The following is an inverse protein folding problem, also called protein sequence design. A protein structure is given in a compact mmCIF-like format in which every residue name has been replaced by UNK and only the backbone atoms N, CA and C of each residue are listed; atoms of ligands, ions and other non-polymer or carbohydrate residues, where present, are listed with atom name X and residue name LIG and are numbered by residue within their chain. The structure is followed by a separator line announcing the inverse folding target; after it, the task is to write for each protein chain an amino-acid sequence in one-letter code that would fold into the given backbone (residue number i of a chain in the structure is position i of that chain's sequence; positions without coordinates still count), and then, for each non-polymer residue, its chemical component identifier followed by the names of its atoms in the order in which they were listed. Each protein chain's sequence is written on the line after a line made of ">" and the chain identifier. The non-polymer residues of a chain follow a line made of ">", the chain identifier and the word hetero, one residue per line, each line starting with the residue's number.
data_IF_026372256940
#
_entry.id   IF_026372256940
#
_cell.length_a   1.000
_cell.length_b   1.000
_cell.length_c   1.000
_cell.angle_alpha   90.00
_cell.angle_beta   90.00
_cell.angle_gamma   90.00
#
_symmetry.space_group_name_H-M   'P 1'
#
loop_
_entity.id
_entity.type
_entity.pdbx_description
1 polymer ?
#
# COMPACT_ATOMS: atom_id res chain seq x y z
N UNK A 1 -15.04 5.84 -7.21
CA UNK A 1 -14.89 5.58 -5.76
C UNK A 1 -13.77 6.80 -5.29
N UNK A 2 -13.88 7.16 -3.75
CA UNK A 2 -12.87 7.80 -3.40
C UNK A 2 -12.02 6.80 -2.66
N UNK A 3 -10.81 6.94 -3.07
CA UNK A 3 -9.45 6.20 -2.20
C UNK A 3 -8.29 7.09 -1.22
N UNK A 4 -8.02 6.67 -0.23
CA UNK A 4 -6.63 7.25 0.25
C UNK A 4 -4.99 6.64 -0.67
N UNK A 5 -4.62 8.06 -0.79
CA UNK A 5 -3.52 8.23 -2.20
C UNK A 5 -2.70 8.01 -0.82
N UNK A 6 -2.38 8.85 0.13
CA UNK A 6 -1.32 9.29 0.84
C UNK A 6 -1.46 9.11 2.21
N UNK A 7 -0.78 8.73 3.45
CA UNK A 7 -1.19 8.59 4.98
C UNK A 7 0.36 9.21 4.98
N UNK A 8 -0.09 10.08 5.77
CA UNK A 8 1.28 10.72 6.63
C UNK A 8 1.64 10.09 7.31
N UNK A 9 3.16 10.11 7.62
CA UNK A 9 3.77 9.35 8.81
C UNK A 9 3.53 10.17 10.13
N UNK A 10 3.12 9.74 11.54
CA UNK A 10 2.62 10.02 12.73
C UNK A 10 1.15 11.31 12.36
N UNK A 11 0.43 10.97 11.83
CA UNK A 11 -0.19 11.99 11.96
C UNK A 11 -1.82 11.22 12.04
N UNK A 12 -3.33 11.69 12.54
CA UNK A 12 -4.87 11.19 12.95
C UNK A 12 -4.63 10.18 11.76
N UNK A 13 -4.49 10.23 10.41
CA UNK A 13 -4.57 9.32 9.75
C UNK A 13 -4.12 8.05 9.79
N UNK A 14 -2.89 7.95 9.96
CA UNK A 14 -1.78 7.13 10.40
C UNK A 14 -2.30 6.14 11.96
N UNK A 15 -2.47 7.02 12.87
CA UNK A 15 -3.01 6.54 14.17
C UNK A 15 -4.30 6.15 14.03
N UNK A 16 -5.38 6.57 13.26
CA UNK A 16 -6.63 5.48 12.81
C UNK A 16 -6.67 4.74 11.87
N UNK A 17 -5.54 4.13 11.38
CA UNK A 17 -5.05 2.86 10.98
C UNK A 17 -5.50 2.71 9.41
N UNK A 18 -5.33 4.42 8.21
CA UNK A 18 -5.33 4.08 7.36
C UNK A 18 -4.62 3.78 6.49
N UNK A 19 -4.50 3.29 5.17
CA UNK A 19 -3.89 2.55 4.92
C UNK A 19 -4.02 3.74 2.57
N UNK A 20 -2.69 3.37 2.10
CA UNK A 20 -2.78 3.42 0.85
C UNK A 20 -3.70 2.27 0.19
N UNK A 21 -4.50 3.04 -0.65
CA UNK A 21 -5.52 1.63 -1.27
C UNK A 21 -6.72 1.89 -0.71
N UNK A 22 -6.82 2.03 0.34
CA UNK A 22 -8.22 2.35 1.28
C UNK A 22 -9.21 2.93 0.31
N UNK A 23 -10.67 2.71 0.46
CA UNK A 23 -11.75 3.01 -0.50
C UNK A 23 -12.86 3.81 0.88
N UNK A 24 -12.82 5.05 1.01
CA UNK A 24 -13.54 5.95 1.63
C UNK A 24 -15.08 6.09 1.54
N UNK A 25 -15.80 5.25 2.05
CA UNK A 25 -17.57 5.06 1.61
C UNK A 25 -18.43 6.46 1.84
N UNK A 26 -18.22 7.13 3.38
CA UNK A 26 -18.99 7.93 3.92
C UNK A 26 -17.49 8.21 4.61
N UNK A 27 -18.05 10.00 4.24
CA UNK A 27 -17.32 11.01 5.60
C UNK A 27 -18.10 11.84 5.88
N UNK A 28 -18.29 11.64 7.12
CA UNK A 28 -18.97 12.62 8.51
C UNK A 28 -20.62 11.65 7.72
N UNK A 29 -21.17 10.69 7.56
CA UNK A 29 -22.13 9.51 7.43
C UNK A 29 -22.81 10.52 6.25
N UNK A 30 -22.19 10.93 5.15
CA UNK A 30 -22.12 11.27 3.91
C UNK A 30 -21.88 10.26 2.90
N UNK A 31 -22.81 9.76 1.85
CA UNK A 31 -22.17 8.88 1.42
C UNK A 31 -21.02 9.75 0.31
N UNK A 32 -20.06 9.24 0.06
CA UNK A 32 -19.35 9.59 -1.25
C UNK A 32 -19.38 8.69 -2.62
N UNK A 33 -20.25 8.10 -2.68
CA UNK A 33 -20.28 7.34 -4.05
C UNK A 33 -20.25 9.13 -4.99
N UNK A 34 -19.75 8.76 -6.27
CA UNK A 34 -19.70 10.19 -7.45
C UNK A 34 -18.67 11.14 -6.75
N UNK A 35 -18.32 11.34 -5.73
CA UNK A 35 -17.55 12.49 -5.73
C UNK A 35 -16.40 12.56 -6.22
N UNK A 36 -16.12 13.95 -6.42
CA UNK A 36 -14.67 14.24 -6.68
C UNK A 36 -13.67 14.45 -5.66
N UNK A 37 -12.48 14.25 -6.28
CA UNK A 37 -11.13 14.60 -5.47
C UNK A 37 -11.02 15.43 -4.76
N UNK A 38 -12.04 17.01 -5.32
CA UNK A 38 -11.77 18.28 -4.84
C UNK A 38 -13.16 18.43 -4.30
N UNK A 39 -14.29 17.93 -4.26
CA UNK A 39 -15.44 18.11 -3.35
C UNK A 39 -15.21 17.46 -1.96
N UNK A 40 -14.34 16.00 -2.19
CA UNK A 40 -13.99 15.19 -0.73
C UNK A 40 -12.80 16.26 -0.27
N UNK A 41 -11.77 16.47 -0.44
CA UNK A 41 -10.95 18.00 -0.16
C UNK A 41 -11.71 18.86 0.63
N UNK A 42 -12.48 19.31 -0.27
CA UNK A 42 -13.72 20.46 0.75
C UNK A 42 -14.74 20.06 2.05
N UNK A 43 -14.59 19.02 1.60
CA UNK A 43 -15.83 18.18 2.93
C UNK A 43 -15.11 18.19 4.00
N UNK A 44 -13.79 17.67 3.81
CA UNK A 44 -12.41 16.94 4.82
C UNK A 44 -12.43 18.53 5.38
N UNK A 45 -11.65 19.59 4.85
CA UNK A 45 -11.54 21.45 5.31
C UNK A 45 -12.77 21.71 5.74
N UNK A 46 -13.90 21.17 5.84
CA UNK A 46 -14.96 21.91 6.25
C UNK A 46 -15.05 20.97 7.44
N UNK A 47 -14.93 20.03 7.64
CA UNK A 47 -14.85 18.81 8.85
C UNK A 47 -14.65 19.47 10.14
N UNK A 48 -15.60 19.47 11.11
CA UNK A 48 -15.04 19.84 12.66
C UNK A 48 -13.76 19.46 13.02
N UNK A 49 -13.10 20.23 13.42
CA UNK A 49 -11.50 20.19 13.99
C UNK A 49 -11.16 19.35 14.81
N UNK A 50 -12.06 19.02 15.70
CA UNK A 50 -11.72 17.64 16.94
C UNK A 50 -12.11 16.38 16.22
N UNK A 51 -13.17 15.88 15.36
CA UNK A 51 -13.46 14.69 15.17
C UNK A 51 -13.97 14.40 13.34
N UNK A 52 -13.59 13.84 13.02
CA UNK A 52 -14.04 13.61 11.43
C UNK A 52 -14.59 11.63 11.48
N UNK A 53 -15.27 11.44 11.36
CA UNK A 53 -15.83 10.14 11.07
C UNK A 53 -15.76 9.37 9.40
N UNK A 54 -14.95 8.11 9.19
CA UNK A 54 -14.81 7.74 8.15
C UNK A 54 -15.53 6.53 7.93
N UNK A 55 -15.95 5.81 7.17
CA UNK A 55 -16.65 5.04 7.00
C UNK A 55 -15.80 4.17 5.40
N UNK A 56 -15.22 3.21 5.56
CA UNK A 56 -13.66 2.80 4.89
C UNK A 56 -14.11 1.27 4.91
N UNK A 57 -13.73 0.99 3.23
CA UNK A 57 -13.78 -0.54 2.86
C UNK A 57 -12.23 -0.83 2.72
N UNK A 58 -11.42 -1.69 3.43
CA UNK A 58 -9.91 -2.00 3.47
C UNK A 58 -9.50 -2.44 2.37
N UNK A 59 -8.36 -1.20 1.43
CA UNK A 59 -7.66 -2.25 0.69
C UNK A 59 -8.11 -2.77 -0.19
N UNK A 60 -9.65 -2.65 -0.77
CA UNK A 60 -10.60 -3.62 -2.26
C UNK A 60 -9.43 -4.00 -3.35
N UNK A 61 -8.36 -3.21 -3.78
CA UNK A 61 -7.45 -3.56 -4.74
C UNK A 61 -6.38 -4.13 -4.63
N UNK A 62 -6.07 -4.55 -3.13
CA UNK A 62 -4.74 -5.30 -3.00
C UNK A 62 -5.08 -6.90 -2.42
N UNK A 63 -4.43 -7.24 -2.89
CA UNK A 63 -4.29 -8.95 -2.31
C UNK A 63 -2.95 -9.25 -1.31
N UNK A 64 -3.31 -10.34 -0.89
CA UNK A 64 -1.79 -10.65 -0.11
C UNK A 64 -1.73 -11.87 -0.54
N UNK A 65 0.04 -12.43 -0.73
CA UNK A 65 0.29 -13.92 -0.95
C UNK A 65 1.39 -14.24 -0.29
N UNK A 66 1.30 -15.40 0.63
CA UNK A 66 2.65 -15.65 1.75
C UNK A 66 3.30 -16.31 1.13
N UNK A 67 4.89 -16.57 1.37
CA UNK A 67 5.78 -17.30 0.88
C UNK A 67 6.39 -17.49 1.66
N UNK A 68 7.82 -18.64 1.17
CA UNK A 68 8.54 -19.06 2.26
C UNK A 68 10.05 -18.93 1.70
N UNK A 69 10.98 -18.30 2.38
CA UNK A 69 12.54 -17.88 1.61
C UNK A 69 13.40 -19.51 2.01
N UNK A 70 13.69 -19.91 0.29
CA UNK A 70 14.88 -21.06 0.49
C UNK A 70 15.66 -21.08 1.35
N UNK A 71 16.19 -22.08 1.22
CA UNK A 71 17.84 -22.47 1.90
C UNK A 71 18.81 -21.26 1.62
N UNK A 72 18.72 -20.33 0.75
CA UNK A 72 19.37 -19.45 0.18
C UNK A 72 18.68 -17.98 0.93
N UNK A 73 18.28 -17.79 1.45
CA UNK A 73 17.19 -16.93 2.17
C UNK A 73 16.32 -16.30 0.69
N UNK A 74 15.96 -16.49 -0.60
CA UNK A 74 15.45 -16.19 -1.51
C UNK A 74 13.40 -16.71 -1.02
N UNK A 75 12.79 -15.75 -1.74
CA UNK A 75 11.15 -16.26 -2.28
C UNK A 75 11.34 -16.32 -3.69
N UNK A 76 12.19 -15.62 -4.77
CA UNK A 76 11.96 -16.26 -5.80
C UNK A 76 11.32 -15.02 -6.97
N UNK A 77 11.07 -13.63 -6.71
CA UNK A 77 10.97 -12.48 -7.42
C UNK A 77 12.12 -11.67 -8.07
N UNK A 78 12.39 -10.77 -9.11
CA UNK A 78 12.50 -10.27 -9.43
C UNK A 78 11.66 -8.60 -9.17
N UNK A 79 12.09 -7.32 -8.91
CA UNK A 79 11.41 -6.54 -8.83
C UNK A 79 12.03 -5.04 -9.02
N UNK A 80 11.20 -3.46 -9.69
CA UNK A 80 12.00 -2.63 -10.17
C UNK A 80 11.24 -1.44 -10.03
N UNK A 81 11.45 -0.55 -8.97
CA UNK A 81 10.38 0.53 -9.07
C UNK A 81 9.95 0.06 -7.77
N UNK A 82 9.86 -0.87 -7.13
CA UNK A 82 8.57 -1.58 -5.79
C UNK A 82 7.71 -2.59 -7.21
N UNK A 83 7.83 -2.83 -8.65
CA UNK A 83 6.83 -3.14 -9.77
C UNK A 83 7.24 -4.97 -9.78
N UNK A 84 6.67 -5.74 -9.65
CA UNK A 84 7.34 -7.22 -9.90
C UNK A 84 7.46 -7.34 -11.33
N UNK A 85 8.72 -7.56 -11.65
CA UNK A 85 8.91 -7.85 -13.06
C UNK A 85 9.17 -9.26 -13.48
N UNK A 86 9.42 -10.04 -12.65
CA UNK A 86 9.58 -12.16 -13.13
C UNK A 86 9.45 -12.61 -11.94
N UNK A 87 9.63 -13.75 -12.43
CA UNK A 87 9.38 -14.92 -11.20
C UNK A 87 10.48 -16.21 -11.60
N UNK A 88 11.13 -16.79 -10.33
CA UNK A 88 12.02 -17.46 -11.23
C UNK A 88 11.01 -19.12 -10.84
N UNK A 89 11.47 -20.03 -12.00
CA UNK A 89 10.78 -21.16 -11.80
C UNK A 89 10.96 -22.06 -10.62
N UNK A 90 10.04 -22.28 -10.24
CA UNK A 90 10.00 -23.46 -9.12
C UNK A 90 10.38 -22.89 -7.87
N UNK A 91 10.04 -21.48 -7.18
CA UNK A 91 10.22 -20.41 -6.27
C UNK A 91 9.05 -20.48 -5.38
N UNK A 92 9.39 -19.98 -3.82
CA UNK A 92 7.96 -20.08 -3.50
C UNK A 92 7.18 -18.61 -3.81
N UNK A 93 7.55 -18.06 -4.99
CA UNK A 93 6.63 -16.80 -5.78
C UNK A 93 6.39 -17.18 -6.28
N UNK A 94 6.65 -18.59 -7.29
CA UNK A 94 5.64 -18.78 -8.45
C UNK A 94 4.60 -19.70 -7.98
N UNK A 95 5.30 -20.60 -6.82
CA UNK A 95 4.31 -21.70 -6.25
C UNK A 95 2.94 -21.39 -5.22
N UNK A 96 3.04 -20.05 -5.41
CA UNK A 96 2.24 -19.36 -4.55
C UNK A 96 1.51 -18.31 -5.62
N UNK A 97 1.36 -18.34 -6.65
CA UNK A 97 0.96 -17.46 -7.41
C UNK A 97 1.26 -16.03 -7.32
N UNK A 98 2.10 -15.41 -6.96
CA UNK A 98 2.62 -13.83 -7.17
C UNK A 98 2.90 -13.50 -8.48
N UNK A 99 2.10 -12.63 -9.19
CA UNK A 99 1.77 -11.84 -10.20
C UNK A 99 2.78 -11.29 -10.52
N UNK A 100 3.53 -10.84 -11.85
CA UNK A 100 4.18 -9.89 -12.70
C UNK A 100 3.00 -8.59 -13.19
N UNK A 101 3.73 -7.57 -13.56
CA UNK A 101 2.99 -6.13 -13.68
C UNK A 101 2.26 -5.90 -12.42
N UNK A 102 2.39 -6.12 -11.03
CA UNK A 102 1.89 -5.45 -9.64
C UNK A 102 2.98 -5.17 -8.91
N UNK A 103 2.76 -3.98 -7.98
CA UNK A 103 3.64 -3.11 -7.37
C UNK A 103 3.68 -3.98 -6.09
N UNK A 104 4.48 -4.26 -5.23
CA UNK A 104 4.53 -4.22 -3.73
C UNK A 104 4.00 -2.85 -3.23
N UNK A 105 2.47 -3.13 -2.02
CA UNK A 105 2.64 -2.63 -1.49
C UNK A 105 2.70 -2.35 0.24
N UNK A 106 2.91 -3.72 0.64
CA UNK A 106 3.55 -4.03 2.06
C UNK A 106 4.25 -5.14 1.89
N UNK A 107 5.09 -4.94 3.14
CA UNK A 107 6.18 -6.71 3.03
C UNK A 107 6.05 -6.84 5.00
N UNK A 108 4.93 -8.06 5.16
CA UNK A 108 5.26 -8.49 6.10
C UNK A 108 4.27 -6.98 7.45
N UNK A 109 3.22 -6.18 6.72
CA UNK A 109 2.06 -5.47 7.27
C UNK A 109 2.72 -3.95 6.81
N UNK A 110 4.53 -3.98 6.55
CA UNK A 110 4.95 -2.85 6.63
C UNK A 110 4.51 -2.13 5.58
N UNK A 111 4.55 -0.93 5.40
CA UNK A 111 3.94 -0.24 3.54
C UNK A 111 5.30 0.38 3.47
N UNK A 112 5.55 -0.31 1.52
CA UNK A 112 6.97 0.20 1.03
C UNK A 112 6.40 0.89 0.05
N UNK A 113 5.32 1.54 0.01
CA UNK A 113 5.27 2.44 -1.18
C UNK A 113 5.96 3.66 -1.07
N UNK A 114 6.86 3.71 -2.28
CA UNK A 114 7.94 5.03 -1.95
C UNK A 114 8.94 5.03 -1.52
N UNK A 115 8.92 3.72 -1.15
CA UNK A 115 10.52 3.72 -1.01
C UNK A 115 11.78 3.44 -1.98
N UNK A 116 12.80 3.17 -1.74
CA UNK A 116 13.74 2.80 -2.51
C UNK A 116 14.47 1.25 -2.83
N UNK A 117 14.35 1.09 -3.80
CA UNK A 117 14.79 -0.57 -3.97
C UNK A 117 15.86 -1.15 -3.25
N UNK A 118 16.70 -0.44 -2.88
CA UNK A 118 17.39 -0.60 -1.67
C UNK A 118 17.17 -0.93 -0.49
N UNK A 119 15.92 -0.25 -0.05
CA UNK A 119 15.18 -0.06 1.27
C UNK A 119 14.34 -1.25 1.30
N UNK A 120 13.52 -1.30 0.49
CA UNK A 120 12.46 -2.70 0.15
C UNK A 120 13.82 -4.17 0.02
N UNK A 121 14.77 -4.39 -0.63
CA UNK A 121 16.04 -4.93 -0.25
C UNK A 121 16.02 -5.35 1.03
N UNK A 122 16.44 -4.66 1.97
CA UNK A 122 17.27 -4.63 2.78
C UNK A 122 15.70 -5.10 3.87
N UNK A 123 14.35 -4.69 3.96
CA UNK A 123 13.61 -5.08 4.62
C UNK A 123 12.75 -6.49 3.91
N UNK A 124 13.09 -6.99 2.71
CA UNK A 124 12.93 -8.48 2.14
C UNK A 124 14.29 -9.60 2.63
N UNK A 125 15.06 -8.72 2.69
CA UNK A 125 16.09 -9.46 3.66
C UNK A 125 16.47 -9.64 5.22
N UNK A 126 16.17 -8.71 5.89
CA UNK A 126 15.86 -9.16 7.06
C UNK A 126 14.04 -9.57 7.37
N UNK A 127 13.56 -9.64 6.96
CA UNK A 127 12.16 -10.39 6.79
C UNK A 127 12.28 -11.93 7.35
N UNK A 128 11.78 -12.18 8.26
CA UNK A 128 11.50 -13.74 8.58
C UNK A 128 11.57 -15.14 7.47
N UNK A 129 11.44 -16.35 7.29
CA UNK A 129 11.59 -17.08 6.38
C UNK A 129 10.31 -17.40 5.89
N UNK A 130 9.15 -17.06 7.18
CA UNK A 130 7.51 -17.19 6.42
C UNK A 130 7.39 -15.41 6.08
N UNK A 131 6.69 -14.89 4.69
CA UNK A 131 6.91 -13.31 4.20
C UNK A 131 5.64 -13.68 3.65
N UNK A 132 4.98 -12.61 4.30
CA UNK A 132 3.59 -12.13 3.70
C UNK A 132 3.77 -10.51 2.64
N UNK A 133 3.72 -10.86 1.47
CA UNK A 133 3.08 -9.26 0.54
C UNK A 133 1.89 -8.72 0.28
N UNK A 134 1.78 -8.02 0.60
CA UNK A 134 0.57 -7.23 -0.04
C UNK A 134 0.72 -6.47 -1.73
N UNK A 135 0.39 -6.87 -2.68
CA UNK A 135 0.54 -6.42 -3.81
C UNK A 135 -0.85 -5.93 -5.01
N UNK A 136 -0.25 -5.00 -5.81
CA UNK A 136 -1.57 -4.42 -6.36
C UNK A 136 -1.33 -4.27 -8.14
N UNK A 137 -2.15 -4.43 -8.55
CA UNK A 137 -2.27 -4.23 -9.94
C UNK A 137 -2.23 -3.24 -10.53
N UNK A 138 -0.34 -3.12 -11.51
CA UNK A 138 -0.03 -1.79 -11.90
C UNK A 138 -1.61 -1.15 -12.41
N UNK A 139 -1.68 -1.31 -13.23
CA UNK A 139 -2.76 -0.47 -13.61
C UNK A 139 -3.90 0.19 -12.60
N UNK A 140 -4.06 0.00 -11.67
CA UNK A 140 -4.71 0.50 -10.30
C UNK A 140 -3.75 1.39 -9.45
N UNK A 141 -2.67 0.52 -9.74
CA UNK A 141 -1.50 1.25 -8.93
C UNK A 141 -1.37 2.94 -9.51
N UNK A 142 -0.68 2.78 -10.84
CA UNK A 142 -0.50 3.88 -11.87
C UNK A 142 -1.40 4.96 -11.65
N UNK A 143 -2.86 4.26 -11.71
CA UNK A 143 -3.99 5.07 -11.92
C UNK A 143 -4.08 6.53 -10.72
N UNK A 144 -3.71 5.54 -9.50
CA UNK A 144 -3.82 5.99 -7.87
C UNK A 144 -3.06 7.11 -7.91
N UNK A 145 -1.42 6.95 -8.37
CA UNK A 145 -0.60 7.78 -7.80
C UNK A 145 -0.31 8.92 -9.31
N UNK A 146 -0.95 8.33 -10.44
CA UNK A 146 -1.21 9.36 -11.31
C UNK A 146 -0.64 10.79 -11.35
N UNK A 147 -1.72 11.43 -10.32
CA UNK A 147 -1.08 13.14 -9.92
C UNK A 147 -0.34 13.23 -8.63
N UNK A 148 0.48 12.15 -8.10
CA UNK A 148 0.96 12.26 -6.55
C UNK A 148 2.62 13.04 -7.16
N UNK A 149 2.97 13.37 -6.48
CA UNK A 149 4.56 13.83 -6.53
C UNK A 149 5.38 12.84 -6.00
N UNK A 150 6.43 11.86 -6.50
CA UNK A 150 6.97 10.89 -6.44
C UNK A 150 7.71 11.48 -5.17
N UNK A 151 8.36 12.64 -5.12
CA UNK A 151 9.40 13.12 -4.05
C UNK A 151 8.03 13.29 -2.33
N UNK A 152 7.33 13.71 -2.87
CA UNK A 152 5.82 13.61 -1.50
C UNK A 152 5.96 12.23 -1.10
N UNK A 153 5.98 11.40 -1.93
CA UNK A 153 5.10 10.21 -1.45
C UNK A 153 6.80 9.30 -0.75
N UNK A 154 8.29 9.80 -1.41
CA UNK A 154 9.20 8.87 -0.38
C UNK A 154 9.03 10.09 0.83
N UNK A 155 8.53 11.23 1.15
CA UNK A 155 8.97 11.63 2.09
C UNK A 155 7.89 12.01 3.26
N UNK A 156 7.28 11.78 2.72
CA UNK A 156 5.91 11.73 3.77
C UNK A 156 5.19 10.71 4.23
N UNK A 157 5.06 9.31 3.60
CA UNK A 157 4.35 8.40 3.39
C UNK A 157 4.71 7.64 4.64
N UNK A 158 3.28 7.16 5.26
CA UNK A 158 3.57 6.39 6.41
C UNK A 158 4.03 4.81 6.17
N UNK A 159 5.19 4.52 7.01
CA UNK A 159 6.04 3.43 6.63
C UNK A 159 6.66 3.06 8.53
N UNK A 160 5.80 2.93 8.98
CA UNK A 160 5.42 2.32 10.59
C UNK A 160 5.29 0.86 10.39
N UNK A 161 6.09 -0.07 11.10
CA UNK A 161 5.83 -1.37 11.59
C UNK A 161 5.03 -1.27 11.90
N UNK A 162 3.21 -2.17 12.09
CA UNK A 162 2.42 -1.97 12.73
C UNK A 162 2.61 -2.73 14.01
N UNK A 163 2.53 -2.08 14.98
CA UNK A 163 2.30 -3.55 16.13
C UNK A 163 1.70 -4.11 16.52
N UNK A 164 2.17 -5.38 16.77
CA UNK A 164 1.65 -7.09 16.80
C UNK A 164 0.18 -6.44 18.25
#
# INVERSE_FOLDING_TARGET
>A
GLFVQLVQANSPSALAGLRFGDQVLQINGQNCAGWSTDKAHKALKAAGESRIELVVRDRPFQRTVTMHKDSTGHVGFVYKSGKICSLVKDSSAARNGLLTEHYLCEINGQNVIGLKDSQIKDILSTSPTAMTVTVMPKFIYEHMIKRMSTGLMRSVMDHSIPEV
#
